data_IF_352664905374
#
_entry.id   IF_352664905374
#
_cell.length_a   1.000
_cell.length_b   1.000
_cell.length_c   1.000
_cell.angle_alpha   90.00
_cell.angle_beta   90.00
_cell.angle_gamma   90.00
#
_symmetry.space_group_name_H-M   'P 1'
#
loop_
_entity.id
_entity.type
_entity.pdbx_description
1 polymer ?
#
# COMPACT_ATOMS: atom_id res chain seq x y z
N UNK A 1 -12.09 -55.43 3.55
CA UNK A 1 -11.36 -53.95 4.57
C UNK A 1 -11.46 -52.56 3.64
N UNK A 2 -12.34 -51.87 2.83
CA UNK A 2 -12.16 -51.07 2.25
C UNK A 2 -11.67 -49.97 3.01
N UNK A 3 -11.17 -49.31 2.33
CA UNK A 3 -10.71 -48.00 2.75
C UNK A 3 -11.66 -46.93 3.09
N UNK A 4 -12.16 -46.53 3.91
CA UNK A 4 -13.04 -45.05 3.89
C UNK A 4 -12.28 -43.87 4.21
N UNK A 5 -12.10 -43.48 2.57
CA UNK A 5 -11.87 -42.41 2.21
C UNK A 5 -12.08 -41.42 3.32
N UNK A 6 -11.37 -40.80 4.40
CA UNK A 6 -11.70 -39.84 5.04
C UNK A 6 -11.74 -38.33 4.34
N UNK A 7 -13.33 -38.15 4.40
CA UNK A 7 -13.72 -37.19 3.49
C UNK A 7 -13.49 -35.78 4.15
N UNK A 8 -12.86 -34.72 3.44
CA UNK A 8 -12.13 -33.58 3.78
C UNK A 8 -13.10 -33.11 5.27
N UNK A 9 -13.04 -32.34 6.23
CA UNK A 9 -13.30 -31.70 7.21
C UNK A 9 -14.21 -30.48 6.46
N UNK A 10 -15.51 -30.36 6.43
CA UNK A 10 -16.19 -29.55 5.73
C UNK A 10 -16.14 -27.77 7.02
N UNK A 11 -15.45 -28.18 7.85
CA UNK A 11 -15.33 -27.16 8.82
C UNK A 11 -14.42 -26.02 8.10
N UNK A 12 -13.44 -26.64 7.64
CA UNK A 12 -12.04 -25.93 7.05
C UNK A 12 -12.46 -25.25 6.10
N UNK A 13 -13.25 -24.06 6.07
CA UNK A 13 -13.47 -22.88 4.87
C UNK A 13 -11.96 -22.18 4.93
N UNK A 14 -11.32 -22.32 4.26
CA UNK A 14 -9.94 -21.53 3.42
C UNK A 14 -8.83 -21.57 4.32
N UNK A 15 -7.80 -21.43 4.04
CA UNK A 15 -6.86 -21.65 4.59
C UNK A 15 -6.55 -20.31 5.56
N UNK A 16 -6.00 -20.37 6.68
CA UNK A 16 -5.54 -19.38 7.49
C UNK A 16 -4.75 -18.31 7.09
N UNK A 17 -4.57 -17.23 6.71
CA UNK A 17 -3.96 -16.45 6.17
C UNK A 17 -3.16 -15.80 7.37
N UNK A 18 -2.17 -16.23 7.44
CA UNK A 18 -0.83 -15.57 8.54
C UNK A 18 0.18 -15.05 8.02
N UNK A 19 -0.33 -13.87 7.20
CA UNK A 19 0.29 -12.79 6.48
C UNK A 19 1.72 -12.34 7.00
N UNK A 20 2.50 -12.20 6.72
CA UNK A 20 3.89 -11.15 7.34
C UNK A 20 3.48 -9.99 7.72
N UNK A 21 3.88 -9.78 9.32
CA UNK A 21 4.36 -8.82 10.40
C UNK A 21 4.01 -7.50 9.34
N UNK A 22 3.16 -6.93 9.53
CA UNK A 22 2.94 -5.27 8.81
C UNK A 22 4.17 -5.14 8.75
N UNK A 23 4.64 -4.61 7.15
CA UNK A 23 6.09 -3.56 7.22
C UNK A 23 5.28 -2.34 6.93
N UNK A 24 5.54 -1.26 8.20
CA UNK A 24 5.38 0.14 8.57
C UNK A 24 6.02 0.94 7.20
N UNK A 25 5.42 1.97 6.53
CA UNK A 25 6.23 2.85 5.40
C UNK A 25 7.12 4.04 6.01
N UNK A 26 8.20 3.91 5.63
CA UNK A 26 8.72 5.07 6.31
C UNK A 26 8.29 6.41 5.57
N UNK A 27 7.65 7.26 6.01
CA UNK A 27 6.51 8.56 5.29
C UNK A 27 7.26 9.30 4.54
N UNK A 28 8.58 9.39 5.24
CA UNK A 28 9.61 10.15 4.01
C UNK A 28 9.95 9.57 3.19
N UNK A 29 9.91 8.66 2.90
CA UNK A 29 10.43 7.59 1.70
C UNK A 29 9.01 7.65 0.91
N UNK A 30 8.00 7.39 1.37
CA UNK A 30 6.77 7.00 0.67
C UNK A 30 6.13 8.30 0.20
N UNK A 31 6.27 9.80 0.78
CA UNK A 31 5.68 10.60 0.02
C UNK A 31 6.93 11.06 -1.15
N UNK A 32 7.96 10.93 -0.82
CA UNK A 32 8.78 11.66 -2.13
C UNK A 32 8.70 10.54 -3.29
N UNK A 33 8.58 9.16 -2.99
CA UNK A 33 8.78 8.04 -3.96
C UNK A 33 7.64 8.32 -5.08
N UNK A 34 6.30 8.65 -4.04
CA UNK A 34 5.15 8.93 -4.88
C UNK A 34 5.30 9.86 -5.76
N UNK A 35 5.59 11.21 -4.94
CA UNK A 35 5.98 12.34 -6.11
C UNK A 35 6.84 12.34 -7.43
N UNK A 36 7.81 11.85 -6.96
CA UNK A 36 8.90 11.39 -8.35
C UNK A 36 7.83 10.24 -8.92
N UNK A 37 7.47 9.93 -8.79
CA UNK A 37 6.46 8.27 -9.29
C UNK A 37 5.50 9.32 -10.17
N UNK A 38 4.38 10.02 -9.51
CA UNK A 38 3.37 10.64 -10.10
C UNK A 38 4.13 11.35 -11.53
N UNK A 39 5.47 12.47 -10.78
CA UNK A 39 5.38 13.41 -12.43
C UNK A 39 6.04 12.51 -13.90
N UNK A 40 6.57 11.27 -13.12
CA UNK A 40 7.27 10.67 -14.08
C UNK A 40 6.17 9.67 -15.12
N UNK A 41 4.69 9.08 -14.79
CA UNK A 41 3.64 9.00 -15.01
C UNK A 41 2.58 9.94 -15.92
N UNK A 42 2.92 10.77 -15.36
CA UNK A 42 2.04 11.89 -15.96
C UNK A 42 2.56 12.95 -17.27
N UNK A 43 3.91 12.66 -17.42
CA UNK A 43 4.85 13.01 -18.55
C UNK A 43 4.24 12.30 -20.06
N UNK A 44 3.07 10.82 -19.64
CA UNK A 44 2.55 10.77 -21.07
C UNK A 44 1.35 9.46 -20.91
N UNK A 45 0.65 10.56 -20.17
CA UNK A 45 -0.35 10.27 -19.81
C UNK A 45 -1.76 11.52 -20.00
N UNK A 46 -2.61 11.06 -20.57
CA UNK A 46 -4.19 11.32 -20.91
C UNK A 46 -4.47 12.60 -19.55
N UNK A 47 -4.45 12.22 -18.58
CA UNK A 47 -4.61 12.75 -17.50
C UNK A 47 -3.81 13.13 -16.42
N UNK A 48 -2.30 13.77 -17.67
CA UNK A 48 -1.55 14.31 -16.75
C UNK A 48 -1.45 15.73 -15.90
N UNK A 49 -2.12 16.91 -15.89
CA UNK A 49 -2.41 17.39 -15.66
C UNK A 49 -2.99 16.94 -14.03
N UNK A 50 -3.97 15.95 -13.66
CA UNK A 50 -4.17 15.66 -12.79
C UNK A 50 -3.29 14.75 -12.05
N UNK A 51 -2.58 14.19 -12.21
CA UNK A 51 -1.43 13.45 -11.91
C UNK A 51 -0.53 14.34 -11.50
N UNK A 52 0.12 15.70 -11.98
CA UNK A 52 0.87 16.87 -11.76
C UNK A 52 0.28 17.22 -10.30
N UNK A 53 -0.90 17.36 -10.14
CA UNK A 53 -1.78 17.94 -9.54
C UNK A 53 -1.04 17.06 -8.37
N UNK A 54 -1.55 15.43 -8.08
CA UNK A 54 -1.60 14.66 -7.18
C UNK A 54 -0.24 14.97 -6.55
N UNK A 55 0.60 14.82 -7.53
CA UNK A 55 2.12 14.95 -7.03
C UNK A 55 2.59 16.33 -6.34
N UNK A 56 2.08 17.18 -6.62
CA UNK A 56 2.30 18.48 -5.75
C UNK A 56 1.74 18.80 -4.56
N UNK A 57 0.86 17.88 -4.20
CA UNK A 57 0.09 17.65 -2.94
C UNK A 57 0.65 16.59 -2.49
N UNK A 58 1.24 15.40 -3.00
CA UNK A 58 1.91 14.48 -1.97
C UNK A 58 3.13 14.82 -1.77
N UNK A 59 3.80 15.80 -2.28
CA UNK A 59 5.19 16.72 -2.27
C UNK A 59 5.23 17.44 -0.91
N UNK A 60 3.83 18.22 -1.28
CA UNK A 60 3.45 19.45 0.32
C UNK A 60 3.75 18.28 1.59
N UNK A 61 2.67 17.19 1.29
CA UNK A 61 2.94 15.93 2.83
C UNK A 61 4.39 15.76 3.02
N UNK A 62 4.93 15.25 1.85
CA UNK A 62 6.49 15.50 2.44
C UNK A 62 7.15 16.33 2.92
N UNK A 63 6.88 17.25 2.50
CA UNK A 63 7.61 18.90 3.19
C UNK A 63 6.53 19.43 4.40
N UNK A 64 5.84 18.86 4.90
CA UNK A 64 5.32 19.30 6.31
C UNK A 64 5.25 18.37 7.19
N UNK A 65 5.37 16.94 6.80
CA UNK A 65 5.52 15.38 7.70
C UNK A 65 5.87 15.78 8.76
N UNK A 66 7.67 16.40 8.42
CA UNK A 66 8.84 16.39 9.87
C UNK A 66 8.53 17.17 10.95
N UNK A 67 7.87 18.24 11.00
CA UNK A 67 7.01 18.89 11.84
C UNK A 67 5.72 18.68 12.29
N UNK A 68 5.04 17.04 12.12
CA UNK A 68 3.97 17.00 12.66
C UNK A 68 4.67 16.05 13.75
N UNK A 69 3.15 16.15 14.77
CA UNK A 69 3.42 15.26 16.01
C UNK A 69 3.27 13.86 15.78
N UNK A 70 4.13 12.77 16.32
CA UNK A 70 3.87 11.51 16.19
C UNK A 70 1.96 11.11 15.83
N UNK A 71 1.95 10.06 15.51
CA UNK A 71 0.58 9.05 15.39
C UNK A 71 -0.09 8.60 16.79
N UNK A 72 -1.34 9.41 17.02
CA UNK A 72 -1.54 8.72 18.49
C UNK A 72 -1.91 7.31 18.27
N UNK A 73 -1.61 6.35 19.05
CA UNK A 73 -1.81 4.82 18.94
C UNK A 73 -2.92 4.44 19.43
#
# INVERSE_FOLDING_TARGET
MSDEQARPDPTVIGDVAAPPFARLPDPLQLCINRTLRLRVLAAGSEIGPYLRFLSDLVELQYRIQDDLPEPAL
#
